data_IF_518243282279
#
_entry.id   IF_518243282279
#
_cell.length_a   1.000
_cell.length_b   1.000
_cell.length_c   1.000
_cell.angle_alpha   90.00
_cell.angle_beta   90.00
_cell.angle_gamma   90.00
#
_symmetry.space_group_name_H-M   'P 1'
#
loop_
_entity.id
_entity.type
_entity.pdbx_description
1 polymer ?
#
# COMPACT_ATOMS: atom_id res chain seq x y z
N UNK A 1 7.16 -11.14 -13.31
CA UNK A 1 8.56 -12.09 -12.20
C UNK A 1 7.81 -10.76 -11.20
N UNK A 2 8.29 -9.54 -10.79
CA UNK A 2 8.29 -8.67 -9.81
C UNK A 2 6.87 -8.95 -9.17
N UNK A 3 5.86 -8.52 -9.62
CA UNK A 3 4.68 -8.84 -9.55
C UNK A 3 3.72 -9.79 -8.95
N UNK A 4 4.34 -11.17 -9.23
CA UNK A 4 4.13 -12.47 -8.90
C UNK A 4 5.01 -12.77 -7.29
N UNK A 5 6.01 -12.51 -7.40
CA UNK A 5 6.95 -12.86 -5.81
C UNK A 5 6.41 -11.77 -4.99
N UNK A 6 5.27 -10.50 -4.77
CA UNK A 6 4.61 -9.78 -4.20
C UNK A 6 3.23 -10.46 -4.11
N UNK A 7 2.54 -10.99 -5.07
CA UNK A 7 1.39 -11.93 -5.17
C UNK A 7 1.74 -13.43 -3.94
N UNK A 8 2.93 -14.07 -4.08
CA UNK A 8 3.13 -15.37 -2.97
C UNK A 8 3.61 -14.71 -1.54
N UNK A 9 4.39 -13.61 -1.68
CA UNK A 9 4.34 -12.81 -0.19
C UNK A 9 3.00 -12.68 0.48
N UNK A 10 2.05 -12.23 -0.28
CA UNK A 10 0.73 -12.05 0.52
C UNK A 10 0.01 -13.51 0.20
N UNK A 11 0.19 -14.35 -0.18
CA UNK A 11 -0.15 -15.92 -0.19
C UNK A 11 0.54 -16.29 1.16
N UNK A 12 1.72 -15.70 1.78
CA UNK A 12 2.25 -16.79 2.51
C UNK A 12 3.24 -17.46 1.93
N UNK A 13 3.09 -17.67 0.74
CA UNK A 13 4.11 -18.74 -0.11
C UNK A 13 5.84 -18.44 0.24
N UNK A 14 6.20 -17.40 0.28
CA UNK A 14 7.65 -16.86 0.22
C UNK A 14 7.63 -15.89 1.74
N UNK A 15 8.67 -15.74 2.75
CA UNK A 15 8.72 -14.98 3.04
C UNK A 15 9.55 -13.36 2.43
N UNK A 16 8.97 -12.40 3.13
CA UNK A 16 9.47 -11.06 2.75
C UNK A 16 11.32 -10.93 2.11
N UNK A 17 12.56 -11.72 2.80
CA UNK A 17 13.64 -11.80 2.91
C UNK A 17 13.61 -12.63 1.86
N UNK A 18 13.07 -14.03 1.87
CA UNK A 18 13.13 -14.69 0.46
C UNK A 18 13.12 -13.60 -0.84
N UNK A 19 12.11 -12.77 -0.67
CA UNK A 19 11.67 -12.17 -2.23
C UNK A 19 12.88 -10.59 -2.34
N UNK A 20 12.91 -10.43 -1.35
CA UNK A 20 14.23 -9.25 -1.23
C UNK A 20 15.51 -9.88 -2.13
N UNK A 21 16.15 -10.90 -1.32
CA UNK A 21 17.39 -11.48 -1.79
C UNK A 21 17.20 -12.49 -2.95
N UNK A 22 16.21 -13.11 -3.27
CA UNK A 22 15.97 -13.91 -4.56
C UNK A 22 15.70 -13.06 -5.75
N UNK A 23 14.86 -12.19 -5.73
CA UNK A 23 14.63 -11.74 -7.01
C UNK A 23 15.23 -11.00 -8.36
N UNK A 24 16.24 -10.86 -7.64
CA UNK A 24 17.25 -10.74 -8.66
C UNK A 24 17.69 -11.73 -9.16
N UNK A 25 18.41 -13.15 -8.72
CA UNK A 25 18.69 -13.78 -8.71
C UNK A 25 17.92 -15.01 -9.74
N UNK A 26 16.33 -14.90 -9.83
CA UNK A 26 15.32 -15.50 -10.46
C UNK A 26 15.13 -14.75 -11.80
N UNK A 27 15.58 -12.97 -11.99
CA UNK A 27 15.28 -12.53 -12.78
C UNK A 27 15.85 -13.12 -13.56
N UNK A 28 17.69 -13.14 -13.12
CA UNK A 28 19.14 -13.24 -14.32
C UNK A 28 18.96 -14.95 -14.64
N UNK A 29 18.17 -15.39 -13.82
CA UNK A 29 18.43 -17.30 -13.93
C UNK A 29 16.90 -17.29 -15.50
N UNK A 30 15.96 -16.73 -15.28
CA UNK A 30 15.36 -16.51 -16.45
C UNK A 30 15.80 -16.17 -17.69
N UNK A 31 16.54 -15.31 -17.40
CA UNK A 31 17.38 -15.22 -19.18
C UNK A 31 19.14 -16.05 -18.71
N UNK A 32 19.24 -17.02 -18.30
CA UNK A 32 19.32 -17.83 -18.24
C UNK A 32 21.31 -17.80 -17.89
N UNK A 33 21.44 -16.72 -17.17
CA UNK A 33 22.56 -16.16 -16.57
C UNK A 33 22.34 -16.76 -14.89
N UNK A 34 23.47 -17.74 -14.69
CA UNK A 34 24.10 -17.59 -13.08
C UNK A 34 24.28 -16.46 -12.83
N UNK A 35 23.72 -15.81 -11.57
CA UNK A 35 24.11 -14.65 -11.13
C UNK A 35 23.88 -14.53 -9.46
N UNK A 36 24.47 -14.28 -8.10
CA UNK A 36 24.09 -13.61 -7.17
C UNK A 36 23.30 -12.45 -7.46
N UNK A 37 22.33 -11.77 -7.18
CA UNK A 37 21.85 -11.17 -7.23
C UNK A 37 21.59 -10.12 -5.89
N UNK A 38 22.62 -10.17 -5.19
CA UNK A 38 22.00 -9.83 -3.46
C UNK A 38 23.17 -8.54 -3.92
N UNK A 39 23.72 -8.04 -4.21
CA UNK A 39 24.55 -6.70 -4.58
C UNK A 39 23.00 -5.70 -4.67
N UNK A 40 22.68 -6.11 -5.90
CA UNK A 40 21.66 -5.75 -6.95
C UNK A 40 20.47 -5.46 -6.03
N UNK A 41 20.35 -6.32 -5.28
CA UNK A 41 18.64 -6.58 -4.33
C UNK A 41 18.83 -4.87 -3.45
N UNK A 42 20.36 -4.93 -2.81
CA UNK A 42 20.74 -3.68 -2.10
C UNK A 42 20.35 -2.56 -2.50
N UNK A 43 21.17 -2.79 -3.54
CA UNK A 43 21.51 -1.13 -4.59
C UNK A 43 20.36 -0.45 -5.29
N UNK A 44 18.92 -1.55 -5.34
CA UNK A 44 18.10 -1.34 -6.13
C UNK A 44 16.97 -0.58 -4.36
N UNK A 45 16.95 -1.48 -3.15
CA UNK A 45 16.38 -0.51 -2.09
C UNK A 45 16.73 0.67 -1.80
N UNK A 46 18.55 0.79 -2.14
CA UNK A 46 18.67 2.16 -2.02
C UNK A 46 18.04 3.61 -2.56
N UNK A 47 18.41 3.07 -4.36
CA UNK A 47 17.82 4.03 -4.79
C UNK A 47 16.50 4.27 -5.08
N UNK A 48 15.52 3.09 -4.49
CA UNK A 48 13.79 3.31 -4.31
C UNK A 48 13.59 3.59 -3.21
N UNK A 49 14.47 3.84 -2.08
CA UNK A 49 14.21 4.78 -0.42
C UNK A 49 14.89 6.22 -0.76
N UNK A 50 15.41 6.06 -2.06
CA UNK A 50 15.33 8.11 -2.52
C UNK A 50 14.79 8.60 -3.37
N UNK A 51 13.88 7.49 -3.74
CA UNK A 51 12.45 7.77 -5.00
C UNK A 51 11.31 8.52 -3.92
N UNK A 52 11.22 10.07 -4.21
CA UNK A 52 9.88 10.94 -3.92
C UNK A 52 9.30 11.29 -4.75
N UNK A 53 8.56 11.26 -5.73
CA UNK A 53 7.76 10.94 -6.65
C UNK A 53 6.47 10.63 -6.74
N UNK A 54 5.95 11.59 -6.86
CA UNK A 54 4.32 11.67 -6.15
C UNK A 54 3.12 12.22 -7.34
N UNK A 55 2.11 10.74 -7.71
CA UNK A 55 1.54 11.48 -9.20
C UNK A 55 0.75 13.08 -8.89
N UNK A 56 0.65 13.39 -10.03
CA UNK A 56 0.03 14.99 -10.40
C UNK A 56 -0.75 14.64 -9.55
N UNK A 57 -1.03 16.41 -8.81
CA UNK A 57 -2.67 16.50 -7.84
C UNK A 57 -2.64 15.44 -6.56
N UNK A 58 -1.54 14.74 -5.93
CA UNK A 58 -1.95 14.41 -4.75
C UNK A 58 -1.71 15.04 -4.02
N UNK A 59 -0.87 16.24 -3.54
CA UNK A 59 -0.81 17.04 -2.67
C UNK A 59 -2.22 17.79 -2.56
N UNK A 60 -2.60 18.30 -3.48
CA UNK A 60 -4.15 19.17 -3.14
C UNK A 60 -4.90 18.61 -2.85
N UNK A 61 -4.89 17.24 -3.24
CA UNK A 61 -5.80 15.84 -2.97
C UNK A 61 -5.91 15.71 -1.36
N UNK A 62 -4.75 15.53 -0.98
CA UNK A 62 -4.63 15.35 0.73
C UNK A 62 -4.81 16.64 1.89
N UNK A 63 -4.72 17.60 1.04
CA UNK A 63 -4.44 19.37 1.98
C UNK A 63 -6.40 19.36 1.47
N UNK A 64 -6.83 19.03 0.80
CA UNK A 64 -8.25 19.08 0.21
C UNK A 64 -9.32 18.36 1.71
N UNK A 65 -8.74 16.84 1.52
CA UNK A 65 -9.50 15.81 2.52
C UNK A 65 -9.26 16.53 4.05
N UNK A 66 -7.32 16.89 4.55
CA UNK A 66 -7.44 17.72 5.77
C UNK A 66 -8.62 18.96 5.60
N UNK A 67 -8.25 19.59 4.82
CA UNK A 67 -9.34 21.25 4.75
C UNK A 67 -11.18 20.54 5.30
N UNK A 68 -11.52 18.92 4.97
CA UNK A 68 -12.79 18.72 4.93
C UNK A 68 -12.78 17.84 6.27
N UNK A 69 -12.12 17.64 7.43
CA UNK A 69 -11.88 17.21 8.73
C UNK A 69 -11.09 15.83 8.58
N UNK A 70 -11.10 15.37 7.25
CA UNK A 70 -10.12 13.68 7.50
C UNK A 70 -9.22 13.83 8.38
N UNK A 71 -8.87 12.47 9.07
CA UNK A 71 -7.44 12.27 9.48
C UNK A 71 -6.86 11.02 7.98
N UNK A 72 -6.13 11.22 8.21
CA UNK A 72 -5.21 10.80 7.07
C UNK A 72 -3.98 9.91 7.44
N UNK A 73 -3.76 8.49 7.56
CA UNK A 73 -2.74 7.41 7.75
C UNK A 73 -2.67 6.81 6.93
N UNK A 74 -1.30 6.74 6.81
CA UNK A 74 -0.52 5.68 5.17
C UNK A 74 -0.63 3.71 5.90
N UNK A 75 -0.92 3.62 5.22
CA UNK A 75 -1.37 1.81 5.30
C UNK A 75 -0.52 0.85 4.59
N UNK A 76 0.79 0.71 4.37
CA UNK A 76 2.17 -0.14 3.40
C UNK A 76 2.20 -1.50 3.85
N UNK A 77 2.58 -2.35 2.62
CA UNK A 77 2.83 -4.05 2.95
C UNK A 77 4.53 -3.94 2.60
N UNK A 78 4.89 -2.78 2.54
CA UNK A 78 6.18 -2.08 1.66
C UNK A 78 7.89 -2.86 3.03
N UNK A 79 8.58 -2.50 2.93
CA UNK A 79 10.11 -2.49 3.42
C UNK A 79 10.25 -0.94 3.86
N UNK A 80 10.45 -1.03 5.42
CA UNK A 80 10.83 0.03 6.27
C UNK A 80 11.66 0.76 5.83
N UNK A 81 12.67 0.44 5.82
CA UNK A 81 13.94 1.47 5.11
C UNK A 81 13.28 2.15 3.70
N UNK A 82 12.69 1.43 2.86
CA UNK A 82 12.23 2.49 1.07
C UNK A 82 11.26 3.10 1.46
N UNK A 83 9.80 2.41 2.34
CA UNK A 83 8.63 3.59 2.74
C UNK A 83 9.22 5.11 3.55
N UNK A 84 9.99 4.43 4.48
CA UNK A 84 10.23 5.65 4.84
C UNK A 84 10.81 6.79 4.37
N UNK A 85 12.18 6.48 3.52
CA UNK A 85 12.65 7.07 2.43
C UNK A 85 12.34 7.64 1.69
N UNK A 86 10.94 7.48 0.78
CA UNK A 86 9.92 7.92 -0.53
C UNK A 86 9.70 8.54 0.50
N UNK A 87 8.81 8.35 1.71
CA UNK A 87 7.30 9.13 2.29
C UNK A 87 8.36 10.75 2.43
N UNK A 88 9.72 10.42 3.11
CA UNK A 88 10.71 11.78 3.36
C UNK A 88 10.99 12.53 2.31
N UNK A 89 10.68 11.81 1.55
CA UNK A 89 11.53 12.34 -0.43
C UNK A 89 10.25 12.63 -0.73
N UNK A 90 9.29 12.23 -0.43
CA UNK A 90 7.96 12.66 -1.67
C UNK A 90 7.35 14.18 -1.18
N UNK A 91 7.76 14.69 -0.03
CA UNK A 91 7.23 16.06 0.79
C UNK A 91 5.44 15.53 0.96
N UNK A 92 4.85 14.45 1.16
CA UNK A 92 3.49 14.44 1.35
C UNK A 92 3.51 13.65 2.51
N UNK A 93 4.83 12.98 3.54
CA UNK A 93 4.74 12.53 4.82
C UNK A 93 4.13 13.52 6.64
N UNK A 94 3.87 14.77 5.82
CA UNK A 94 3.27 15.76 6.91
C UNK A 94 1.92 15.68 6.86
N UNK A 95 1.27 15.32 5.69
CA UNK A 95 0.11 14.65 5.74
C UNK A 95 -0.69 13.71 6.48
N UNK A 96 -0.22 12.75 7.16
CA UNK A 96 -0.49 11.85 7.49
C UNK A 96 -0.04 11.70 9.11
N UNK A 97 -1.14 11.13 9.74
CA UNK A 97 -1.16 11.26 11.17
C UNK A 97 -0.11 10.41 11.90
N UNK A 98 -0.12 9.16 11.02
CA UNK A 98 0.80 7.97 11.50
C UNK A 98 0.95 7.56 10.49
N UNK A 99 2.36 6.38 9.71
CA UNK A 99 2.74 5.56 9.28
C UNK A 99 2.93 4.31 9.61
N UNK A 100 1.73 2.97 8.88
CA UNK A 100 1.94 2.25 9.38
C UNK A 100 2.46 0.79 8.49
N UNK A 101 3.54 0.65 8.95
CA UNK A 101 4.36 0.00 7.96
C UNK A 101 4.60 -1.95 8.09
N UNK A 102 3.96 -2.82 7.17
CA UNK A 102 3.84 -3.91 7.60
C UNK A 102 4.86 -5.13 8.65
N UNK A 103 5.94 -4.44 8.19
CA UNK A 103 7.45 -4.80 8.73
C UNK A 103 7.06 -4.40 10.41
N UNK A 104 6.95 -2.69 10.29
CA UNK A 104 6.86 -3.00 11.86
C UNK A 104 6.06 -3.15 12.94
N UNK A 105 4.75 -3.88 12.29
CA UNK A 105 3.66 -4.40 12.61
C UNK A 105 3.98 -6.19 12.73
N UNK A 106 5.11 -6.63 12.04
CA UNK A 106 4.95 -7.99 12.33
C UNK A 106 3.69 -8.37 11.38
N UNK A 107 2.76 -7.70 10.89
CA UNK A 107 2.00 -8.33 10.25
C UNK A 107 1.43 -7.35 8.71
N UNK A 108 0.40 -7.72 7.81
CA UNK A 108 0.56 -7.07 6.61
C UNK A 108 -0.98 -7.08 6.17
N UNK A 109 -1.23 -6.68 5.49
CA UNK A 109 -2.47 -6.69 4.08
C UNK A 109 -2.42 -7.62 3.48
N UNK A 110 -3.24 -8.56 3.38
CA UNK A 110 -4.68 -8.53 3.74
C UNK A 110 -5.16 -8.54 5.60
N UNK A 111 -4.37 -9.30 6.04
CA UNK A 111 -4.72 -10.07 7.45
C UNK A 111 -5.06 -8.87 8.61
N UNK A 112 -6.37 -8.99 8.95
CA UNK A 112 -7.13 -8.35 9.83
C UNK A 112 -6.13 -8.10 11.08
N UNK A 113 -5.48 -8.94 11.62
CA UNK A 113 -4.43 -8.06 12.81
C UNK A 113 -3.55 -7.06 12.55
N UNK A 114 -3.77 -6.92 11.17
CA UNK A 114 -3.01 -5.66 10.34
C UNK A 114 -3.99 -4.65 11.12
N UNK A 115 -5.09 -4.73 10.52
CA UNK A 115 -6.20 -3.63 10.62
C UNK A 115 -6.22 -3.45 12.48
N UNK A 116 -6.47 -4.64 12.67
CA UNK A 116 -6.75 -4.69 14.41
C UNK A 116 -4.87 -3.39 15.21
N UNK A 117 -3.96 -3.55 14.73
CA UNK A 117 -2.67 -3.36 15.20
C UNK A 117 -3.11 -1.12 14.62
N UNK A 118 -3.58 -1.21 13.93
CA UNK A 118 -3.62 0.45 13.11
C UNK A 118 -4.98 1.00 14.19
N UNK A 119 -5.79 0.03 14.17
CA UNK A 119 -6.70 1.10 15.30
C UNK A 119 -6.28 0.49 16.44
N UNK A 120 -6.03 0.33 17.31
CA UNK A 120 -5.69 0.04 18.45
C UNK A 120 -4.32 1.51 18.42
N UNK A 121 -3.47 1.81 17.66
CA UNK A 121 -2.98 2.80 17.64
C UNK A 121 -3.54 4.08 17.25
N UNK A 122 -4.42 3.95 16.93
CA UNK A 122 -5.45 5.20 16.68
C UNK A 122 -6.35 5.92 17.53
N UNK A 123 -6.09 7.25 18.18
CA UNK A 123 -6.96 7.85 19.41
C UNK A 123 -8.29 7.70 18.83
N UNK A 124 -9.71 6.49 19.31
CA UNK A 124 -11.04 6.72 19.02
C UNK A 124 -10.99 6.33 18.08
N UNK A 125 -10.59 5.05 17.49
CA UNK A 125 -10.41 4.25 16.55
C UNK A 125 -12.41 3.71 16.41
N UNK A 126 -13.01 4.10 15.46
CA UNK A 126 -13.90 3.60 14.83
C UNK A 126 -13.76 3.07 13.48
N UNK A 127 -14.61 1.57 13.03
CA UNK A 127 -14.00 1.18 12.00
C UNK A 127 -15.45 1.74 11.18
N UNK A 128 -16.55 2.34 11.78
CA UNK A 128 -17.65 2.42 11.12
C UNK A 128 -17.52 4.02 10.44
N UNK A 129 -16.48 4.57 10.82
CA UNK A 129 -15.65 5.83 10.83
C UNK A 129 -14.73 6.01 10.17
N UNK A 130 -14.29 5.03 9.24
CA UNK A 130 -12.94 4.45 9.00
C UNK A 130 -13.19 3.80 7.37
N UNK A 131 -12.15 4.40 6.68
CA UNK A 131 -12.52 3.85 5.12
C UNK A 131 -11.09 3.44 4.57
N UNK A 132 -10.99 2.30 4.15
CA UNK A 132 -9.84 1.76 3.32
C UNK A 132 -9.43 2.34 1.66
N UNK A 133 -8.51 3.04 1.34
CA UNK A 133 -8.52 3.76 -0.09
C UNK A 133 -7.14 3.04 -0.71
N UNK A 134 -7.17 2.05 -1.48
CA UNK A 134 -5.87 1.66 -2.15
C UNK A 134 -6.69 1.22 -3.65
N UNK A 135 -5.61 0.44 -4.18
CA UNK A 135 -5.44 0.36 -5.42
C UNK A 135 -5.68 -1.54 -6.34
N UNK A 136 -5.07 -2.46 -4.75
CA UNK A 136 -4.77 -3.31 -4.80
C UNK A 136 -6.40 -3.96 -4.35
N UNK A 137 -6.65 -5.13 -5.18
CA UNK A 137 -8.38 -5.92 -4.64
C UNK A 137 -7.60 -6.50 -3.42
N UNK A 138 -6.58 -7.48 -3.34
CA UNK A 138 -6.08 -8.50 -2.96
C UNK A 138 -5.47 -8.02 -1.79
N UNK A 139 -5.11 -6.96 -1.24
CA UNK A 139 -4.30 -6.30 -0.49
C UNK A 139 -5.17 -5.09 0.66
N UNK A 140 -5.77 -4.16 -0.30
CA UNK A 140 -6.27 -3.17 0.33
C UNK A 140 -7.90 -3.41 0.52
N UNK A 141 -8.76 -4.15 -0.72
CA UNK A 141 -9.88 -4.06 -0.54
C UNK A 141 -10.43 -5.45 0.44
N UNK A 142 -9.56 -6.22 -0.09
CA UNK A 142 -9.64 -7.50 0.94
C UNK A 142 -9.35 -7.31 2.36
N UNK A 143 -8.21 -6.34 2.59
CA UNK A 143 -7.66 -6.14 3.59
C UNK A 143 -9.15 -5.19 4.92
N UNK A 144 -9.56 -4.25 3.97
CA UNK A 144 -10.76 -3.77 4.59
C UNK A 144 -12.14 -4.27 4.85
N UNK A 145 -12.44 -5.31 4.26
CA UNK A 145 -13.36 -6.16 4.04
C UNK A 145 -13.17 -7.14 5.49
N UNK A 146 -11.97 -7.65 5.58
CA UNK A 146 -11.22 -8.76 6.66
C UNK A 146 -11.84 -8.02 8.10
N UNK A 147 -11.57 -6.56 8.05
CA UNK A 147 -11.45 -5.81 9.28
C UNK A 147 -12.90 -5.23 9.75
N UNK A 148 -13.78 -5.32 8.70
CA UNK A 148 -15.10 -4.71 8.51
C UNK A 148 -15.05 -3.10 8.39
N UNK A 149 -14.38 -2.63 7.29
CA UNK A 149 -13.88 -1.35 7.07
C UNK A 149 -14.52 -1.30 5.94
N UNK A 150 -14.95 -0.22 5.36
CA UNK A 150 -15.75 0.30 3.88
C UNK A 150 -14.17 0.65 2.97
N UNK A 151 -15.11 -0.01 1.94
CA UNK A 151 -13.48 0.44 0.99
C UNK A 151 -13.81 1.11 -0.13
N UNK A 152 -12.26 1.36 -0.53
CA UNK A 152 -12.40 2.32 -1.67
C UNK A 152 -11.16 1.60 -2.73
N UNK A 153 -12.06 1.35 -4.15
CA UNK A 153 -10.91 0.71 -4.70
C UNK A 153 -10.10 2.26 -6.08
N UNK A 154 -9.02 2.37 -5.62
CA UNK A 154 -8.95 3.62 -6.36
C UNK A 154 -8.54 2.97 -7.69
N UNK A 155 -8.57 2.79 -8.87
CA UNK A 155 -8.67 2.41 -10.13
C UNK A 155 -9.12 3.01 -11.34
N UNK A 156 -7.80 3.80 -11.97
CA UNK A 156 -7.08 4.62 -12.42
C UNK A 156 -7.19 4.39 -13.75
N UNK A 157 -7.04 2.96 -14.48
CA UNK A 157 -6.77 2.45 -15.17
C UNK A 157 -7.94 1.57 -15.97
N UNK A 158 -8.64 1.47 -14.96
CA UNK A 158 -10.11 0.65 -15.45
C UNK A 158 -9.86 -0.85 -16.18
N UNK A 159 -9.19 -0.81 -14.58
CA UNK A 159 -8.97 -2.60 -14.86
C UNK A 159 -10.12 -3.38 -14.67
N UNK A 160 -10.49 -4.49 -15.12
CA UNK A 160 -11.44 -5.30 -14.63
C UNK A 160 -11.06 -6.16 -13.75
N UNK A 161 -12.08 -6.19 -12.60
CA UNK A 161 -12.05 -6.65 -11.70
C UNK A 161 -12.69 -8.08 -11.76
N UNK A 162 -11.45 -9.21 -11.96
CA UNK A 162 -11.63 -10.48 -12.33
C UNK A 162 -11.42 -11.46 -10.86
N UNK A 163 -11.94 -11.06 -9.73
CA UNK A 163 -12.23 -11.64 -8.34
C UNK A 163 -13.42 -11.10 -8.56
N UNK A 164 -14.04 -12.15 -6.90
CA UNK A 164 -15.03 -12.17 -6.10
C UNK A 164 -15.45 -10.95 -5.24
N UNK A 165 -14.22 -10.01 -4.71
CA UNK A 165 -14.27 -8.79 -3.78
C UNK A 165 -15.24 -7.99 -4.94
N UNK A 166 -15.96 -7.56 -3.65
CA UNK A 166 -16.83 -6.28 -3.64
C UNK A 166 -16.17 -4.49 -2.88
N UNK A 167 -15.39 -3.97 -3.76
CA UNK A 167 -15.32 -3.14 -2.75
C UNK A 167 -16.58 -2.02 -2.30
N UNK A 168 -16.36 -1.44 -1.31
CA UNK A 168 -17.86 -0.34 -1.16
C UNK A 168 -18.04 0.82 -1.92
N UNK A 169 -17.08 0.56 -2.73
CA UNK A 169 -16.70 2.14 -3.61
C UNK A 169 -15.84 1.75 -4.80
N UNK A 170 -15.59 2.00 -6.25
CA UNK A 170 -14.86 2.68 -6.99
C UNK A 170 -14.83 3.60 -7.59
N UNK A 171 -13.53 4.37 -7.66
CA UNK A 171 -13.04 5.62 -8.42
C UNK A 171 -12.32 5.70 -9.24
N UNK A 172 -11.79 6.09 -10.12
CA UNK A 172 -11.15 6.11 -11.37
C UNK A 172 -10.06 7.60 -10.97
N UNK A 173 -10.44 8.61 -10.30
CA UNK A 173 -9.55 9.61 -10.36
C UNK A 173 -9.45 10.56 -8.89
N UNK A 174 -8.90 11.53 -8.59
CA UNK A 174 -9.19 12.05 -7.55
C UNK A 174 -10.36 12.73 -7.22
N UNK A 175 -10.61 13.30 -8.15
CA UNK A 175 -11.83 13.99 -8.55
C UNK A 175 -13.02 12.84 -8.11
N UNK A 176 -13.10 12.16 -8.48
CA UNK A 176 -14.14 10.62 -8.56
C UNK A 176 -14.01 10.60 -6.71
N UNK A 177 -12.98 10.70 -6.05
CA UNK A 177 -12.96 10.25 -4.30
C UNK A 177 -12.94 11.08 -3.87
N UNK A 178 -13.15 12.51 -4.22
CA UNK A 178 -13.73 13.59 -3.46
C UNK A 178 -15.14 13.58 -3.80
N UNK A 179 -15.89 13.29 -4.58
CA UNK A 179 -17.04 13.25 -5.33
C UNK A 179 -18.07 12.28 -4.15
N UNK A 180 -17.75 11.03 -4.25
CA UNK A 180 -17.24 10.01 -3.38
C UNK A 180 -17.69 10.27 -2.43
N UNK A 181 -16.56 10.78 -1.89
CA UNK A 181 -16.25 11.32 -0.17
C UNK A 181 -17.54 12.26 0.15
N UNK A 182 -17.73 13.14 -0.62
CA UNK A 182 -18.76 14.31 -0.20
C UNK A 182 -20.10 13.59 -0.39
N UNK A 183 -20.73 12.65 -0.85
CA UNK A 183 -21.92 11.78 -0.94
C UNK A 183 -22.00 11.08 0.34
N UNK A 184 -21.00 10.29 1.27
CA UNK A 184 -21.05 9.00 2.39
C UNK A 184 -21.00 10.09 3.87
#
# INVERSE_FOLDING_TARGET
>A
MNKSLWKDLEQKKITKSELINTRFAKLFAHFGIEKDGACLAERYQFFLSKQGQTFPGVEDLLRKLISQGYELYAATNGITYIQTGRLEQSGIKPYFKEIFISEQLHTQKPDAAFYEKIGARIPNFDKNHALMIGDSLSADIKGGQNAGIDTVWYNPQHLENATQLHPTYEVHSYKDLLDCLDSI
#
